data_IF_464782309883
#
_entry.id   IF_464782309883
#
_cell.length_a   1.000
_cell.length_b   1.000
_cell.length_c   1.000
_cell.angle_alpha   90.00
_cell.angle_beta   90.00
_cell.angle_gamma   90.00
#
_symmetry.space_group_name_H-M   'P 1'
#
loop_
_entity.id
_entity.type
_entity.pdbx_description
1 polymer ?
#
# COMPACT_ATOMS: atom_id res chain seq x y z
N UNK A 1 61.32 100.25 34.01
CA UNK A 1 60.26 99.56 34.37
C UNK A 1 59.77 98.71 32.78
N UNK A 2 60.43 97.34 33.68
CA UNK A 2 60.44 96.29 32.56
C UNK A 2 59.33 95.20 33.18
N UNK A 3 58.30 94.75 32.60
CA UNK A 3 57.15 93.64 33.18
C UNK A 3 57.53 92.58 32.75
N UNK A 4 57.74 91.81 33.62
CA UNK A 4 58.23 90.36 33.72
C UNK A 4 57.44 89.50 31.92
N UNK A 5 57.59 88.91 31.43
CA UNK A 5 56.80 88.18 30.30
C UNK A 5 56.50 86.69 31.32
N UNK A 6 55.14 86.35 31.24
CA UNK A 6 54.73 84.98 32.18
C UNK A 6 54.80 84.06 31.03
N UNK A 7 55.29 83.53 31.22
CA UNK A 7 55.89 82.16 30.59
C UNK A 7 54.48 81.15 30.44
N UNK A 8 53.81 80.45 29.28
CA UNK A 8 53.03 79.68 29.00
C UNK A 8 53.23 78.05 29.84
N UNK A 9 52.05 78.09 30.84
CA UNK A 9 52.27 76.43 31.70
C UNK A 9 51.66 75.48 30.45
N UNK A 10 53.01 74.00 30.60
CA UNK A 10 52.91 72.70 29.52
C UNK A 10 51.53 72.78 29.59
N UNK A 11 50.90 72.22 28.17
CA UNK A 11 50.17 71.18 28.16
C UNK A 11 50.35 70.33 28.42
N UNK A 12 49.26 69.46 29.25
CA UNK A 12 49.25 68.12 30.25
C UNK A 12 48.09 67.42 28.95
N UNK A 13 48.86 66.14 28.08
CA UNK A 13 48.28 65.61 27.45
C UNK A 13 47.75 64.63 28.17
N UNK A 14 45.84 64.46 28.58
CA UNK A 14 45.38 63.23 28.72
C UNK A 14 46.10 62.08 28.17
N UNK A 15 46.45 61.36 29.87
CA UNK A 15 46.57 60.24 29.79
C UNK A 15 45.99 59.29 28.87
N UNK A 16 46.09 57.96 27.93
CA UNK A 16 45.05 57.60 27.08
C UNK A 16 44.31 56.78 28.10
N UNK A 17 42.80 56.65 28.22
CA UNK A 17 41.76 56.29 29.11
C UNK A 17 42.14 54.74 29.50
N UNK A 18 42.76 54.37 30.53
CA UNK A 18 43.39 52.84 31.13
C UNK A 18 42.00 52.91 31.67
N UNK A 19 41.48 51.65 30.94
CA UNK A 19 39.50 51.13 30.81
C UNK A 19 40.29 50.34 31.75
N UNK A 20 39.66 50.16 32.81
CA UNK A 20 39.87 48.88 33.79
C UNK A 20 40.02 47.44 32.96
N UNK A 21 41.24 46.93 32.80
CA UNK A 21 41.04 45.26 33.01
C UNK A 21 40.74 44.77 33.26
N UNK A 22 39.31 44.25 33.06
CA UNK A 22 38.49 43.36 33.80
C UNK A 22 39.52 42.31 34.45
N UNK A 23 39.66 42.43 35.53
CA UNK A 23 40.17 40.71 36.04
C UNK A 23 39.46 39.82 35.80
N UNK A 24 39.64 39.29 34.68
CA UNK A 24 38.74 37.42 34.58
C UNK A 24 38.94 36.73 36.31
N UNK A 25 37.81 37.10 36.54
CA UNK A 25 37.52 36.09 37.80
C UNK A 25 37.82 34.90 37.36
N UNK A 26 38.28 33.86 37.77
CA UNK A 26 38.71 32.75 37.70
C UNK A 26 37.12 31.73 37.94
N UNK A 27 36.61 32.36 38.86
CA UNK A 27 35.14 32.11 39.23
C UNK A 27 33.96 31.65 38.49
N UNK A 28 34.08 33.15 37.72
CA UNK A 28 33.45 33.48 36.96
C UNK A 28 33.65 32.40 35.39
N UNK A 29 34.61 32.17 34.57
CA UNK A 29 34.55 31.61 34.49
C UNK A 29 34.63 30.23 34.08
N UNK A 30 34.69 29.41 35.57
CA UNK A 30 34.33 28.53 35.89
C UNK A 30 32.72 28.44 35.95
N UNK A 31 32.18 29.08 36.24
CA UNK A 31 30.19 29.39 36.42
C UNK A 31 29.90 29.34 35.12
N UNK A 32 30.61 29.62 34.25
CA UNK A 32 30.18 30.10 32.22
C UNK A 32 30.15 28.77 31.90
N UNK A 33 31.42 28.00 32.13
CA UNK A 33 31.80 26.74 32.07
C UNK A 33 31.12 25.67 31.93
N UNK A 34 30.59 25.63 33.39
CA UNK A 34 29.69 24.68 33.74
C UNK A 34 27.75 24.31 33.35
N UNK A 35 28.01 26.40 33.00
CA UNK A 35 26.19 26.35 32.33
C UNK A 35 26.44 25.40 30.71
N UNK A 36 27.61 26.09 30.38
CA UNK A 36 27.25 25.57 28.73
C UNK A 36 27.91 23.80 28.90
N UNK A 37 28.23 23.55 30.05
CA UNK A 37 28.65 21.71 30.03
C UNK A 37 27.03 21.63 30.42
N UNK A 38 26.31 22.39 31.15
CA UNK A 38 24.98 21.56 31.63
C UNK A 38 24.14 21.91 30.44
N UNK A 39 24.08 22.79 29.55
CA UNK A 39 23.76 22.93 28.49
C UNK A 39 23.53 21.96 27.19
N UNK A 40 25.44 21.32 27.02
CA UNK A 40 25.53 20.91 25.99
C UNK A 40 25.05 18.92 26.30
N UNK A 41 24.95 18.95 28.50
CA UNK A 41 24.45 18.07 28.45
C UNK A 41 22.99 17.68 28.19
N UNK A 42 21.92 18.83 28.62
CA UNK A 42 21.04 18.46 27.92
C UNK A 42 20.62 18.09 26.47
N UNK A 43 21.46 18.78 25.76
CA UNK A 43 21.38 18.40 23.79
C UNK A 43 21.76 16.79 23.60
N UNK A 44 22.43 16.31 24.58
CA UNK A 44 23.16 15.23 24.69
C UNK A 44 22.07 14.07 24.68
N UNK A 45 21.14 14.07 26.11
CA UNK A 45 20.65 13.66 26.43
C UNK A 45 19.08 14.01 25.08
N UNK A 46 18.66 15.03 24.91
CA UNK A 46 17.65 14.65 24.18
C UNK A 46 18.47 14.47 22.81
N UNK A 47 18.95 14.45 21.90
CA UNK A 47 19.80 13.66 20.90
C UNK A 47 19.51 12.18 20.50
N UNK A 48 20.31 11.80 22.23
CA UNK A 48 20.16 9.99 22.62
C UNK A 48 18.45 10.20 22.71
N UNK A 49 17.78 10.67 23.42
CA UNK A 49 16.53 10.14 23.11
C UNK A 49 15.86 9.89 22.05
N UNK A 50 16.08 10.84 21.48
CA UNK A 50 15.90 11.20 19.67
C UNK A 50 16.02 9.91 19.03
N UNK A 51 17.58 9.81 18.78
CA UNK A 51 18.43 8.26 18.57
C UNK A 51 17.37 7.07 18.86
N UNK A 52 17.16 6.60 20.18
CA UNK A 52 16.47 5.74 20.95
C UNK A 52 15.12 5.91 20.12
N UNK A 53 13.99 6.57 20.28
CA UNK A 53 12.93 6.71 19.42
C UNK A 53 12.61 6.74 18.16
N UNK A 54 13.81 6.82 17.02
CA UNK A 54 14.01 6.93 15.79
C UNK A 54 13.48 5.89 15.09
N UNK A 55 14.39 4.42 15.23
CA UNK A 55 13.65 2.87 15.15
C UNK A 55 12.85 2.54 15.32
N UNK A 56 11.81 2.58 16.88
CA UNK A 56 10.84 2.30 17.37
C UNK A 56 9.45 3.11 15.82
N UNK A 57 9.79 4.34 15.80
CA UNK A 57 8.73 5.29 14.65
C UNK A 57 9.06 4.52 13.94
N UNK A 58 10.66 4.56 13.12
CA UNK A 58 10.69 3.67 11.85
C UNK A 58 10.32 2.02 11.82
N UNK A 59 9.62 1.72 12.64
CA UNK A 59 9.53 0.07 12.64
C UNK A 59 8.35 0.46 12.30
N UNK A 60 7.51 1.11 13.52
CA UNK A 60 5.89 1.34 13.30
C UNK A 60 5.08 2.13 12.07
N UNK A 61 6.21 2.43 11.25
CA UNK A 61 5.66 3.09 9.87
C UNK A 61 5.97 1.98 9.17
N UNK A 62 6.79 0.69 9.07
CA UNK A 62 7.39 -0.35 8.12
C UNK A 62 6.05 -1.07 8.62
N UNK A 63 5.39 -0.80 9.82
CA UNK A 63 4.70 -2.20 10.15
C UNK A 63 2.88 -1.97 9.37
N UNK A 64 3.22 -0.42 9.69
CA UNK A 64 1.69 0.38 9.31
C UNK A 64 1.57 0.13 8.01
N UNK A 65 2.57 0.25 6.96
CA UNK A 65 2.60 0.22 5.89
C UNK A 65 2.23 -0.92 5.47
N UNK A 66 1.00 -0.93 4.47
CA UNK A 66 0.43 -2.30 3.95
C UNK A 66 1.59 -2.69 2.80
N UNK A 67 1.60 -4.17 2.69
CA UNK A 67 2.84 -4.67 1.63
C UNK A 67 2.02 -5.32 0.42
N UNK A 68 2.29 -4.07 -0.36
CA UNK A 68 1.42 -5.02 -1.56
C UNK A 68 2.32 -5.97 -2.55
N UNK A 69 2.00 -7.49 -2.78
CA UNK A 69 2.61 -8.20 -3.39
C UNK A 69 2.11 -8.16 -4.72
N UNK A 70 2.94 -7.97 -5.53
CA UNK A 70 2.52 -7.82 -7.09
C UNK A 70 3.03 -8.84 -7.77
N UNK A 71 2.24 -9.70 -8.39
CA UNK A 71 2.36 -11.01 -8.94
C UNK A 71 3.00 -10.33 -10.20
N UNK A 72 4.15 -10.87 -10.69
CA UNK A 72 4.66 -10.49 -12.06
C UNK A 72 4.05 -11.81 -13.34
N UNK A 73 3.95 -11.74 -14.70
CA UNK A 73 3.69 -12.72 -15.33
C UNK A 73 4.17 -14.01 -15.28
N UNK A 74 5.39 -13.68 -14.95
CA UNK A 74 6.63 -15.05 -14.22
C UNK A 74 5.78 -15.41 -13.42
N UNK A 75 4.25 -15.36 -12.38
CA UNK A 75 4.36 -15.81 -11.12
C UNK A 75 5.56 -15.54 -9.73
N UNK A 76 6.50 -14.92 -10.05
CA UNK A 76 7.30 -14.51 -9.32
C UNK A 76 6.44 -13.25 -8.47
N UNK A 77 6.93 -13.13 -6.94
CA UNK A 77 5.87 -12.35 -6.20
C UNK A 77 6.98 -11.91 -6.08
N UNK A 78 6.62 -10.18 -6.24
CA UNK A 78 7.35 -8.63 -5.88
C UNK A 78 7.09 -8.11 -4.86
N UNK A 79 7.63 -8.44 -3.54
CA UNK A 79 6.99 -7.20 -2.42
C UNK A 79 7.40 -5.87 -2.88
N UNK A 80 6.53 -5.22 -3.09
CA UNK A 80 6.62 -3.68 -3.42
C UNK A 80 6.54 -3.02 -1.85
N UNK A 81 7.24 -2.19 -0.90
CA UNK A 81 6.83 -1.50 0.20
C UNK A 81 6.15 0.27 -0.59
N UNK A 82 5.80 0.13 -2.01
CA UNK A 82 5.66 1.51 -2.02
C UNK A 82 4.63 1.41 -2.63
N UNK A 83 3.81 0.26 -3.15
CA UNK A 83 2.39 0.91 -3.72
C UNK A 83 1.69 1.05 -2.84
N UNK A 84 0.41 1.96 -2.22
CA UNK A 84 -0.75 1.36 -1.29
C UNK A 84 -1.69 0.94 -2.39
N UNK A 85 -2.74 0.27 -1.09
CA UNK A 85 -3.59 -0.41 -1.59
C UNK A 85 -4.44 -0.43 -2.82
N UNK A 86 -4.92 1.27 -2.77
CA UNK A 86 -5.63 2.24 -3.46
C UNK A 86 -5.21 2.63 -4.74
N UNK A 87 -3.45 1.97 -4.68
CA UNK A 87 -2.90 2.47 -6.28
C UNK A 87 -2.73 1.25 -6.59
N UNK A 88 -2.71 -0.09 -6.21
CA UNK A 88 -2.88 -1.39 -7.09
C UNK A 88 -3.92 -1.68 -7.86
N UNK A 89 -4.45 -0.26 -8.82
CA UNK A 89 -5.14 -1.06 -9.81
C UNK A 89 -4.95 -1.95 -10.52
N UNK A 90 -3.84 -2.27 -11.34
CA UNK A 90 -3.50 -3.52 -11.86
C UNK A 90 -3.84 -4.67 -11.37
N UNK A 91 -2.94 -5.05 -10.01
CA UNK A 91 -3.51 -6.02 -8.96
C UNK A 91 -5.26 -6.58 -8.77
N UNK A 92 -5.89 -5.93 -8.47
CA UNK A 92 -6.85 -5.38 -8.64
C UNK A 92 -7.61 -5.90 -9.88
N UNK A 93 -7.31 -5.19 -11.19
CA UNK A 93 -7.79 -6.20 -12.23
C UNK A 93 -7.37 -7.50 -13.09
N UNK A 94 -6.09 -7.75 -12.16
CA UNK A 94 -5.77 -9.58 -12.64
C UNK A 94 -6.40 -10.30 -11.57
N UNK A 95 -6.73 -9.78 -10.58
CA UNK A 95 -7.81 -10.22 -9.56
C UNK A 95 -8.38 -10.64 -10.13
N UNK A 96 -9.69 -9.62 -10.57
CA UNK A 96 -10.73 -9.99 -11.00
C UNK A 96 -10.43 -10.66 -12.47
N UNK A 97 -9.93 -10.47 -13.46
CA UNK A 97 -9.27 -11.15 -14.45
C UNK A 97 -9.68 -13.08 -14.22
N UNK A 98 -8.85 -13.08 -13.10
CA UNK A 98 -8.88 -14.80 -12.21
C UNK A 98 -10.00 -15.37 -11.95
N UNK A 99 -10.51 -14.23 -10.79
CA UNK A 99 -11.73 -14.62 -10.53
C UNK A 99 -12.95 -14.88 -11.45
N UNK A 100 -13.07 -14.07 -12.51
CA UNK A 100 -13.73 -14.30 -14.01
C UNK A 100 -13.42 -15.97 -14.26
N UNK A 101 -12.21 -15.96 -14.51
CA UNK A 101 -12.03 -17.46 -15.20
C UNK A 101 -12.49 -18.55 -14.26
N UNK A 102 -11.69 -18.15 -12.63
CA UNK A 102 -12.55 -19.38 -11.87
C UNK A 102 -13.85 -19.32 -11.67
N UNK A 103 -14.66 -18.67 -11.85
CA UNK A 103 -16.67 -18.25 -11.58
C UNK A 103 -16.72 -18.62 -13.35
N UNK A 104 -16.34 -18.91 -14.44
CA UNK A 104 -16.95 -18.68 -15.82
C UNK A 104 -16.55 -19.48 -16.26
N UNK A 105 -15.55 -20.40 -16.28
CA UNK A 105 -14.91 -20.84 -17.59
C UNK A 105 -15.08 -22.63 -16.33
N UNK A 106 -16.01 -23.51 -17.83
CA UNK A 106 -16.10 -24.62 -17.26
C UNK A 106 -16.77 -25.53 -18.30
N UNK A 107 -16.69 -26.95 -18.07
CA UNK A 107 -16.78 -27.57 -18.94
C UNK A 107 -18.37 -28.81 -18.62
N UNK A 108 -18.70 -29.83 -19.98
CA UNK A 108 -19.38 -30.72 -18.78
C UNK A 108 -19.38 -31.31 -17.60
N UNK A 109 -18.40 -31.39 -17.03
CA UNK A 109 -18.25 -32.19 -15.66
C UNK A 109 -18.14 -30.65 -14.45
N UNK A 110 -18.45 -29.27 -15.16
CA UNK A 110 -18.06 -28.43 -13.76
C UNK A 110 -17.30 -27.48 -14.33
N UNK A 111 -16.86 -26.77 -13.17
CA UNK A 111 -15.55 -26.00 -13.27
C UNK A 111 -14.73 -26.28 -13.86
N UNK A 112 -13.88 -25.30 -14.86
CA UNK A 112 -12.37 -26.15 -15.22
C UNK A 112 -11.11 -25.60 -14.11
N UNK A 113 -11.51 -24.53 -13.37
CA UNK A 113 -10.71 -24.37 -12.26
C UNK A 113 -11.30 -24.29 -10.57
N UNK A 114 -11.58 -25.44 -10.34
CA UNK A 114 -11.63 -25.74 -8.65
C UNK A 114 -11.31 -25.26 -7.91
N UNK A 115 -9.95 -25.61 -7.83
CA UNK A 115 -9.10 -24.95 -6.71
C UNK A 115 -8.91 -23.71 -6.66
N UNK A 116 -8.81 -23.34 -8.37
CA UNK A 116 -9.27 -21.98 -8.03
C UNK A 116 -9.84 -20.55 -7.67
N UNK A 117 -11.40 -20.86 -7.96
CA UNK A 117 -12.64 -20.86 -7.15
C UNK A 117 -12.40 -21.38 -5.63
N UNK A 118 -12.10 -22.28 -5.18
CA UNK A 118 -11.36 -22.29 -3.90
C UNK A 118 -10.37 -21.14 -2.89
N UNK A 119 -9.68 -20.56 -3.89
CA UNK A 119 -8.61 -20.20 -3.24
C UNK A 119 -8.76 -18.82 -3.25
N UNK A 120 -9.52 -18.43 -4.21
CA UNK A 120 -9.60 -17.04 -4.71
C UNK A 120 -11.47 -16.08 -4.03
N UNK A 121 -11.92 -17.22 -3.65
CA UNK A 121 -13.39 -17.07 -3.04
C UNK A 121 -13.49 -17.51 -1.83
N UNK A 122 -14.06 -16.25 -1.29
CA UNK A 122 -14.69 -17.05 0.26
C UNK A 122 -15.80 -17.28 0.60
N UNK A 123 -15.42 -18.90 1.68
CA UNK A 123 -16.46 -20.45 1.74
C UNK A 123 -18.02 -19.80 1.48
N UNK A 124 -18.29 -18.86 1.55
CA UNK A 124 -19.67 -18.49 1.20
C UNK A 124 -20.27 -17.97 -0.57
N UNK A 125 -19.48 -17.25 -0.83
CA UNK A 125 -18.88 -16.61 -2.42
C UNK A 125 -19.25 -18.36 -3.57
N UNK A 126 -18.12 -19.14 -2.66
CA UNK A 126 -17.63 -20.46 -3.65
C UNK A 126 -18.92 -21.40 -3.46
N UNK A 127 -19.64 -21.21 -2.10
CA UNK A 127 -20.46 -22.23 -2.02
C UNK A 127 -21.83 -21.33 -3.25
N UNK A 128 -22.17 -20.23 -3.25
CA UNK A 128 -23.25 -19.53 -3.63
C UNK A 128 -22.53 -19.97 -5.44
N UNK A 129 -21.28 -19.48 -6.16
CA UNK A 129 -21.21 -20.07 -7.17
C UNK A 129 -21.54 -21.75 -7.66
N UNK A 130 -20.98 -22.62 -6.57
CA UNK A 130 -21.32 -23.80 -6.92
C UNK A 130 -22.94 -24.54 -7.06
N UNK A 131 -23.54 -23.38 -6.22
CA UNK A 131 -24.98 -23.47 -6.64
C UNK A 131 -25.53 -23.08 -7.64
N UNK A 132 -25.43 -21.82 -8.29
CA UNK A 132 -24.91 -21.52 -8.97
C UNK A 132 -24.96 -22.54 -10.62
N UNK A 133 -23.78 -22.81 -10.44
CA UNK A 133 -23.23 -24.04 -11.37
C UNK A 133 -24.64 -25.23 -11.60
N UNK A 134 -24.82 -25.74 -10.23
CA UNK A 134 -25.67 -26.79 -10.50
C UNK A 134 -26.65 -27.01 -11.03
N UNK A 135 -27.77 -25.55 -11.37
CA UNK A 135 -28.67 -24.94 -11.67
C UNK A 135 -28.42 -25.24 -13.12
N UNK A 136 -27.54 -25.10 -14.03
CA UNK A 136 -27.16 -25.19 -15.30
C UNK A 136 -26.35 -26.71 -15.41
N UNK A 137 -25.92 -27.30 -14.56
CA UNK A 137 -25.03 -28.40 -14.73
C UNK A 137 -25.70 -29.70 -15.70
N UNK A 138 -27.31 -29.81 -16.14
CA UNK A 138 -28.08 -30.89 -16.84
C UNK A 138 -27.62 -30.17 -18.29
N UNK A 139 -27.96 -29.15 -18.31
CA UNK A 139 -28.04 -27.95 -19.66
C UNK A 139 -26.44 -28.58 -20.25
N UNK A 140 -25.55 -28.32 -19.57
CA UNK A 140 -23.81 -28.13 -19.99
C UNK A 140 -23.50 -29.57 -20.27
N UNK A 141 -23.84 -30.81 -19.35
CA UNK A 141 -23.86 -32.17 -20.00
C UNK A 141 -24.91 -32.64 -21.00
N UNK A 142 -25.80 -32.27 -20.89
CA UNK A 142 -26.57 -32.93 -22.47
C UNK A 142 -25.86 -32.13 -23.54
N UNK A 143 -25.71 -31.12 -23.82
CA UNK A 143 -25.18 -30.36 -25.27
C UNK A 143 -23.39 -30.31 -25.28
N UNK A 144 -23.34 -30.67 -23.91
CA UNK A 144 -21.58 -31.25 -24.04
C UNK A 144 -21.04 -29.73 -23.93
N UNK A 145 -21.39 -28.85 -23.03
CA UNK A 145 -21.36 -28.01 -23.30
C UNK A 145 -19.96 -27.36 -22.86
N UNK A 146 -19.03 -26.02 -23.54
CA UNK A 146 -17.65 -25.77 -22.96
C UNK A 146 -17.67 -23.92 -22.96
N UNK A 147 -17.70 -23.45 -21.82
CA UNK A 147 -17.95 -22.42 -21.63
C UNK A 147 -16.84 -21.54 -21.64
N UNK A 148 -16.05 -20.56 -22.28
CA UNK A 148 -15.18 -19.50 -21.34
C UNK A 148 -15.49 -18.18 -21.46
N UNK A 149 -14.92 -17.10 -20.39
CA UNK A 149 -15.17 -15.91 -20.77
C UNK A 149 -14.09 -15.21 -21.39
N UNK A 150 -14.79 -14.25 -21.99
CA UNK A 150 -13.88 -13.29 -22.86
C UNK A 150 -14.15 -11.88 -22.39
N UNK A 151 -13.01 -11.37 -22.21
CA UNK A 151 -13.41 -10.12 -20.82
C UNK A 151 -13.18 -9.38 -21.79
N UNK A 152 -13.82 -7.87 -21.89
CA UNK A 152 -13.89 -7.09 -22.92
C UNK A 152 -13.37 -5.91 -21.84
N UNK A 153 -13.45 -5.63 -20.79
CA UNK A 153 -13.40 -4.31 -20.24
C UNK A 153 -13.06 -5.06 -18.28
N UNK A 154 -12.20 -4.31 -17.90
CA UNK A 154 -11.92 -4.31 -16.49
C UNK A 154 -11.98 -2.83 -15.91
N UNK A 155 -12.79 -2.38 -14.72
CA UNK A 155 -12.98 -1.15 -14.31
C UNK A 155 -13.29 -1.39 -12.69
N UNK A 156 -12.12 -0.64 -12.02
CA UNK A 156 -11.98 -0.58 -10.44
C UNK A 156 -13.26 0.69 -10.18
N UNK A 157 -14.22 0.10 -9.83
CA UNK A 157 -15.05 1.21 -9.11
C UNK A 157 -14.83 2.15 -7.93
N UNK A 158 -14.63 1.19 -7.20
CA UNK A 158 -14.30 1.76 -5.81
C UNK A 158 -13.33 1.32 -5.00
N UNK A 159 -12.01 1.64 -4.33
CA UNK A 159 -11.24 1.24 -3.54
C UNK A 159 -11.13 1.65 -2.17
N UNK A 160 -11.70 1.25 -1.34
CA UNK A 160 -11.65 1.20 -0.12
C UNK A 160 -10.53 0.68 0.80
N UNK A 161 -10.14 0.74 2.62
CA UNK A 161 -9.12 0.29 2.95
C UNK A 161 -8.97 -1.07 3.43
N UNK A 162 -9.74 -1.81 3.26
CA UNK A 162 -9.99 -3.49 2.87
C UNK A 162 -11.03 -3.93 2.19
N UNK A 163 -11.45 -2.90 0.69
CA UNK A 163 -12.50 -3.74 -0.10
C UNK A 163 -12.20 -2.82 -1.40
N UNK A 164 -12.38 -3.36 -2.15
CA UNK A 164 -12.26 -3.34 -3.68
C UNK A 164 -13.26 -3.54 -4.62
N UNK A 165 -14.27 -2.80 -5.00
CA UNK A 165 -15.00 -3.18 -6.19
C UNK A 165 -14.87 -3.35 -7.50
N UNK A 166 -14.73 -4.27 -8.44
CA UNK A 166 -14.47 -4.39 -9.97
C UNK A 166 -15.71 -5.00 -10.40
N UNK A 167 -16.01 -4.39 -11.44
CA UNK A 167 -16.64 -4.68 -12.88
C UNK A 167 -15.90 -5.13 -13.91
N UNK A 168 -16.58 -6.32 -14.42
CA UNK A 168 -16.05 -7.10 -15.43
C UNK A 168 -16.82 -7.07 -16.55
N UNK A 169 -16.98 -6.84 -17.61
CA UNK A 169 -17.50 -7.03 -18.62
C UNK A 169 -17.12 -7.56 -19.64
N UNK A 170 -17.80 -8.46 -20.71
CA UNK A 170 -17.19 -9.16 -21.86
C UNK A 170 -18.41 -9.98 -22.60
N UNK A 171 -18.20 -11.26 -22.76
CA UNK A 171 -18.83 -12.07 -23.41
C UNK A 171 -19.10 -13.22 -22.81
N UNK A 172 -19.44 -14.44 -22.70
CA UNK A 172 -19.03 -16.01 -22.36
C UNK A 172 -19.02 -17.09 -24.20
N UNK A 173 -17.99 -17.31 -24.63
CA UNK A 173 -18.07 -18.06 -25.60
C UNK A 173 -18.66 -19.53 -24.96
N UNK A 174 -19.24 -20.03 -25.99
CA UNK A 174 -20.00 -21.12 -25.19
C UNK A 174 -20.05 -22.15 -26.58
N UNK A 175 -19.68 -23.23 -26.73
CA UNK A 175 -19.35 -24.12 -27.75
C UNK A 175 -19.99 -25.70 -27.27
N UNK A 176 -21.08 -25.93 -28.44
CA UNK A 176 -21.26 -27.51 -27.57
C UNK A 176 -22.27 -28.42 -28.65
N UNK A 177 -22.88 -29.37 -28.51
CA UNK A 177 -23.37 -30.06 -29.37
C UNK A 177 -24.91 -30.31 -29.25
N UNK A 178 -25.92 -29.70 -30.34
CA UNK A 178 -27.41 -30.52 -29.95
C UNK A 178 -27.84 -31.14 -31.50
N UNK A 179 -27.77 -32.62 -31.28
CA UNK A 179 -28.36 -33.11 -32.49
C UNK A 179 -27.39 -33.69 -33.36
N UNK A 180 -25.90 -33.71 -32.74
CA UNK A 180 -25.14 -34.10 -33.65
C UNK A 180 -24.53 -33.26 -34.78
N UNK A 181 -24.88 -31.74 -34.08
CA UNK A 181 -23.98 -30.68 -34.83
C UNK A 181 -23.74 -29.51 -33.96
N UNK A 182 -22.53 -29.19 -34.05
CA UNK A 182 -21.55 -27.92 -33.28
C UNK A 182 -22.55 -27.09 -33.44
N UNK A 183 -22.74 -25.89 -32.38
CA UNK A 183 -23.17 -24.75 -31.94
C UNK A 183 -21.91 -24.26 -31.60
N UNK A 184 -22.03 -22.64 -31.47
CA UNK A 184 -21.50 -21.15 -30.74
C UNK A 184 -22.15 -20.78 -30.46
N UNK A 185 -22.23 -19.83 -29.50
CA UNK A 185 -22.78 -18.73 -28.80
C UNK A 185 -21.97 -17.90 -28.17
N UNK A 186 -22.47 -16.43 -28.10
CA UNK A 186 -22.00 -15.33 -27.12
C UNK A 186 -22.53 -14.66 -26.40
N UNK A 187 -23.20 -15.21 -25.18
CA UNK A 187 -23.61 -13.79 -24.92
C UNK A 187 -22.99 -12.89 -23.68
N UNK A 188 -23.43 -11.50 -23.71
CA UNK A 188 -22.77 -10.86 -23.26
C UNK A 188 -22.98 -11.07 -21.69
N UNK A 189 -22.12 -10.74 -20.93
CA UNK A 189 -22.04 -10.74 -19.35
C UNK A 189 -21.34 -9.25 -18.70
N UNK A 190 -22.04 -8.83 -17.58
CA UNK A 190 -21.32 -7.95 -16.64
C UNK A 190 -21.33 -8.48 -15.41
N UNK A 191 -20.39 -8.68 -14.83
CA UNK A 191 -20.13 -9.18 -13.28
C UNK A 191 -19.47 -8.22 -12.43
N UNK A 192 -19.87 -7.90 -11.12
CA UNK A 192 -19.53 -6.77 -9.88
C UNK A 192 -18.54 -8.04 -8.94
N UNK A 193 -17.14 -7.85 -9.24
CA UNK A 193 -16.94 -8.23 -7.53
C UNK A 193 -16.45 -6.94 -6.71
N UNK A 194 -16.83 -7.61 -5.02
CA UNK A 194 -16.28 -7.13 -4.09
C UNK A 194 -15.52 -8.22 -4.05
N UNK A 195 -14.15 -7.77 -4.07
CA UNK A 195 -12.74 -8.21 -3.02
C UNK A 195 -12.75 -7.57 -1.75
N UNK A 196 -12.53 -8.93 -0.73
CA UNK A 196 -11.75 -8.53 0.47
C UNK A 196 -10.29 -8.78 0.39
N UNK A 197 -9.66 -8.09 1.39
CA UNK A 197 -8.35 -8.73 1.73
C UNK A 197 -8.34 -10.41 2.14
N UNK A 198 -7.47 -11.00 1.73
CA UNK A 198 -7.71 -12.53 2.41
C UNK A 198 -7.16 -12.89 3.48
N UNK A 199 -8.35 -13.22 4.22
CA UNK A 199 -7.70 -13.43 6.16
C UNK A 199 -6.88 -14.83 6.00
N UNK A 200 -6.88 -16.21 4.52
CA UNK A 200 -6.77 -16.93 4.92
C UNK A 200 -5.12 -16.79 3.88
N UNK A 201 -4.81 -15.83 3.55
CA UNK A 201 -2.96 -15.45 3.01
C UNK A 201 -2.03 -16.48 3.11
N UNK A 202 -1.93 -16.46 4.68
CA UNK A 202 -0.67 -17.42 5.29
C UNK A 202 -1.50 -19.35 4.96
N UNK A 203 -2.48 -19.33 4.63
CA UNK A 203 -2.74 -20.95 4.47
C UNK A 203 -2.53 -20.96 2.73
N UNK A 204 -3.19 -20.33 1.72
CA UNK A 204 -3.15 -19.96 0.18
C UNK A 204 -2.10 -19.41 -0.18
N UNK A 205 -1.49 -18.43 0.39
CA UNK A 205 -0.46 -17.74 0.47
C UNK A 205 -0.15 -16.96 -1.15
N UNK A 206 -0.95 -17.16 -1.96
CA UNK A 206 -1.08 -16.53 -3.25
C UNK A 206 -1.80 -15.28 -3.82
N UNK A 207 -3.22 -15.14 -2.86
CA UNK A 207 -3.88 -14.18 -3.38
C UNK A 207 -4.29 -13.61 -2.68
N UNK A 208 -3.93 -12.48 -2.32
CA UNK A 208 -3.89 -11.36 -1.05
C UNK A 208 -5.51 -10.39 -1.21
N UNK A 209 -6.11 -11.07 -2.16
CA UNK A 209 -7.40 -10.47 -2.70
C UNK A 209 -8.68 -12.00 -2.18
N UNK A 210 -9.44 -12.01 -1.95
CA UNK A 210 -10.48 -12.73 -1.83
C UNK A 210 -12.01 -12.33 -2.29
N UNK A 211 -12.88 -12.82 -3.17
CA UNK A 211 -14.13 -12.19 -3.47
C UNK A 211 -14.78 -13.03 -2.21
N UNK A 212 -15.43 -11.71 -1.72
CA UNK A 212 -16.07 -11.71 -0.84
C UNK A 212 -18.35 -12.03 -1.03
N UNK A 213 -18.02 -11.30 -2.48
CA UNK A 213 -19.56 -11.70 -2.76
C UNK A 213 -19.28 -10.97 -4.68
N UNK A 214 -20.08 -10.95 -5.62
CA UNK A 214 -20.18 -10.81 -6.50
C UNK A 214 -21.61 -11.33 -7.18
N UNK A 215 -21.71 -9.95 -8.32
CA UNK A 215 -23.29 -10.15 -8.65
C UNK A 215 -23.13 -10.34 -10.18
N UNK A 216 -23.84 -10.89 -11.06
CA UNK A 216 -24.02 -11.14 -12.11
C UNK A 216 -25.01 -10.37 -13.12
N UNK A 217 -25.34 -10.26 -13.92
CA UNK A 217 -26.26 -9.51 -14.59
C UNK A 217 -25.95 -9.99 -16.37
N UNK A 218 -26.72 -10.67 -17.01
CA UNK A 218 -26.53 -11.05 -18.18
C UNK A 218 -27.92 -10.37 -19.22
#
# INVERSE_FOLDING_TARGET
MTTPRETPAPHVRPTPDQRPRRAWRPLELFADHAMAARLWCVVALVAVTLCAVQPFLVIRAYRERERVVVLDQSGTFHVSPLLGFEEASKLHEQHALLACLALFQRNPAGFDFPELLDRMFLPEAAKKARAEAATSAEEFAAKALHQKPEILKLTVLETRENVVLVQAEGQLIRTGVINGQTFGEAPAFTVRFQFARNPNLAVNGRYPLAVWTYDVSQ
#
